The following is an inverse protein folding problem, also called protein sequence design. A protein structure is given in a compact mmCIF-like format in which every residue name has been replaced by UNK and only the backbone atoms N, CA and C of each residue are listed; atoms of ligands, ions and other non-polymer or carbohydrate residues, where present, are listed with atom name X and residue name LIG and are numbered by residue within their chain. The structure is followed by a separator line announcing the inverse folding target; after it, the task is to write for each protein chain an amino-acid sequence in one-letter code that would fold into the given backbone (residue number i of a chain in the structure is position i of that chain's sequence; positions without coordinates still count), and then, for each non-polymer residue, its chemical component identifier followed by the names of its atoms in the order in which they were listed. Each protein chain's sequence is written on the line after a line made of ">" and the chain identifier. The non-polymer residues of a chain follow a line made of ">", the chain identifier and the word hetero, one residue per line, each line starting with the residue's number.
data_IF_184034900815
#
_entry.id   IF_184034900815
#
_cell.length_a   1.000
_cell.length_b   1.000
_cell.length_c   1.000
_cell.angle_alpha   90.00
_cell.angle_beta   90.00
_cell.angle_gamma   90.00
#
_symmetry.space_group_name_H-M   'P 1'
#
loop_
_entity.id
_entity.type
_entity.pdbx_description
1 polymer ?
#
# COMPACT_ATOMS: atom_id res chain seq x y z
N UNK A 1 -9.45 -10.25 3.96
CA UNK A 1 -8.97 -9.68 4.85
C UNK A 1 -8.79 -11.02 5.39
N UNK A 2 -7.64 -10.98 6.79
CA UNK A 2 -7.45 -12.31 7.33
C UNK A 2 -7.39 -11.82 8.87
N UNK A 3 -7.77 -12.21 9.72
CA UNK A 3 -7.99 -12.03 11.29
C UNK A 3 -6.61 -13.19 11.91
N UNK A 4 -5.78 -11.67 12.28
CA UNK A 4 -4.67 -12.30 12.56
C UNK A 4 -4.31 -11.41 14.36
N UNK A 5 -3.58 -12.54 14.91
CA UNK A 5 -3.45 -11.40 16.18
C UNK A 5 -4.33 -11.44 17.36
N UNK A 6 -5.44 -12.29 17.24
CA UNK A 6 -6.43 -12.56 18.38
C UNK A 6 -7.05 -11.24 18.58
N UNK A 7 -7.19 -10.31 17.65
CA UNK A 7 -8.26 -9.53 17.47
C UNK A 7 -9.08 -8.98 16.27
N UNK A 8 -10.37 -9.25 16.00
CA UNK A 8 -11.05 -8.52 14.47
C UNK A 8 -10.52 -7.45 14.44
N UNK A 9 -10.23 -7.44 12.91
CA UNK A 9 -9.91 -6.20 12.38
C UNK A 9 -11.26 -5.39 11.29
N UNK A 10 -11.40 -4.12 11.72
CA UNK A 10 -12.46 -3.48 11.29
C UNK A 10 -11.82 -2.46 10.14
N UNK A 11 -12.03 -2.57 8.78
CA UNK A 11 -11.39 -2.23 7.69
C UNK A 11 -12.49 -1.03 7.22
N UNK A 12 -11.74 0.78 7.40
CA UNK A 12 -12.40 1.73 7.00
C UNK A 12 -12.79 2.23 5.55
N UNK A 13 -11.70 2.10 4.96
CA UNK A 13 -11.17 2.40 3.34
C UNK A 13 -9.86 1.80 3.05
N UNK A 14 -10.24 1.67 1.54
CA UNK A 14 -8.93 0.94 0.54
C UNK A 14 -7.97 -0.58 1.61
N UNK A 15 -7.82 0.02 2.41
CA UNK A 15 -6.67 -1.39 3.19
C UNK A 15 -6.34 -0.77 4.85
N UNK A 16 -6.93 0.79 5.08
CA UNK A 16 -7.38 0.91 6.47
C UNK A 16 -7.53 0.37 7.60
N UNK A 17 -7.16 -0.41 8.17
CA UNK A 17 -7.36 -1.34 9.42
C UNK A 17 -6.57 -1.36 10.64
N UNK A 18 -7.99 -1.24 11.70
CA UNK A 18 -6.56 -1.23 13.17
C UNK A 18 -7.18 -2.65 13.94
N UNK A 19 -6.00 -2.86 14.87
CA UNK A 19 -6.59 -3.36 16.01
C UNK A 19 -7.34 -3.40 16.59
N UNK A 20 -8.43 -3.88 17.01
CA UNK A 20 -9.42 -3.41 18.75
C UNK A 20 -8.05 -3.22 19.78
N UNK A 21 -8.57 -2.11 20.54
CA UNK A 21 -8.17 -2.91 21.81
C UNK A 21 -9.18 -2.58 23.31
N UNK A 22 -8.73 -2.95 24.49
CA UNK A 22 -9.67 -3.11 25.23
C UNK A 22 -10.92 -2.36 25.38
N UNK A 23 -10.88 -0.82 25.03
CA UNK A 23 -11.87 0.06 25.27
C UNK A 23 -12.60 -0.11 23.97
N UNK A 24 -12.26 -0.52 22.92
CA UNK A 24 -12.94 -0.67 21.47
C UNK A 24 -14.41 -1.90 21.87
N UNK A 25 -13.67 -2.93 22.53
CA UNK A 25 -14.50 -4.04 22.91
C UNK A 25 -15.75 -4.18 23.95
N UNK A 26 -15.31 -3.14 24.71
CA UNK A 26 -16.53 -2.17 25.63
C UNK A 26 -17.69 -1.09 24.62
N UNK A 27 -16.94 -0.30 23.60
CA UNK A 27 -17.32 0.13 22.95
C UNK A 27 -18.88 -0.41 21.90
N UNK A 28 -18.21 -2.27 21.25
CA UNK A 28 -18.85 -3.00 20.66
C UNK A 28 -20.07 -3.57 20.96
N UNK A 29 -20.34 -3.01 21.95
CA UNK A 29 -21.84 -3.17 23.28
C UNK A 29 -22.69 -2.60 22.67
N UNK A 30 -22.27 -1.00 21.93
CA UNK A 30 -23.07 0.04 21.64
C UNK A 30 -22.14 0.35 20.00
N UNK A 31 -22.26 -0.35 18.91
CA UNK A 31 -21.84 -0.13 17.48
C UNK A 31 -21.39 1.12 17.31
N UNK A 32 -22.32 1.96 17.77
CA UNK A 32 -22.57 3.39 17.15
C UNK A 32 -21.70 4.25 17.37
N UNK A 33 -21.07 3.99 19.03
CA UNK A 33 -20.21 4.61 19.48
C UNK A 33 -18.26 3.80 18.88
N UNK A 34 -18.11 2.85 17.83
CA UNK A 34 -17.34 2.73 17.14
C UNK A 34 -16.72 3.70 16.33
N UNK A 35 -15.99 4.60 16.34
CA UNK A 35 -15.81 5.85 15.55
C UNK A 35 -13.92 5.54 15.60
N UNK A 36 -13.58 5.93 14.41
CA UNK A 36 -12.27 5.70 14.28
C UNK A 36 -12.39 6.44 13.34
N UNK A 37 -10.64 7.05 13.50
CA UNK A 37 -10.09 8.23 12.33
C UNK A 37 -9.03 8.22 12.27
N UNK A 38 -8.24 7.70 10.81
CA UNK A 38 -6.81 8.61 10.45
C UNK A 38 -6.89 9.89 10.04
N UNK A 39 -6.24 10.80 11.03
CA UNK A 39 -6.29 11.98 10.51
C UNK A 39 -5.47 12.57 9.77
N UNK A 40 -4.49 12.01 9.23
CA UNK A 40 -3.35 12.44 8.41
C UNK A 40 -2.59 10.90 8.05
N UNK A 41 -1.75 11.20 6.80
CA UNK A 41 -1.07 10.19 6.05
C UNK A 41 0.42 11.30 5.65
N UNK A 42 1.72 10.98 6.63
CA UNK A 42 2.68 11.59 5.81
C UNK A 42 3.49 10.34 5.32
N UNK A 43 3.97 10.56 4.09
CA UNK A 43 5.02 9.45 3.52
C UNK A 43 6.28 9.53 3.70
N UNK A 44 7.30 8.76 3.91
CA UNK A 44 8.61 9.06 3.98
C UNK A 44 9.44 8.35 2.47
N UNK A 45 9.89 8.97 1.85
CA UNK A 45 10.85 9.07 0.36
C UNK A 45 11.92 7.84 0.94
N UNK A 46 11.95 6.42 0.97
CA UNK A 46 13.16 5.77 1.10
C UNK A 46 14.03 5.85 0.15
N UNK A 47 13.58 5.78 -0.95
CA UNK A 47 14.94 6.08 -2.19
C UNK A 47 15.78 6.82 -2.05
N UNK A 48 15.16 8.55 -1.61
CA UNK A 48 15.74 9.11 -1.31
C UNK A 48 16.88 9.70 0.24
N UNK A 49 16.27 8.73 1.03
CA UNK A 49 17.18 8.77 1.98
C UNK A 49 18.43 7.93 1.71
N UNK A 50 18.28 6.77 0.99
CA UNK A 50 19.23 5.76 0.62
C UNK A 50 20.36 6.90 -0.10
N UNK A 51 20.46 7.86 -0.85
CA UNK A 51 20.48 8.40 -1.84
C UNK A 51 21.14 9.39 -0.80
N UNK A 52 20.94 9.90 0.00
CA UNK A 52 21.55 10.46 1.38
C UNK A 52 22.31 9.55 2.07
N UNK A 53 22.32 8.78 2.26
CA UNK A 53 23.37 7.79 3.09
C UNK A 53 24.32 7.25 2.61
N UNK A 54 24.71 7.51 1.21
CA UNK A 54 26.00 7.01 0.36
C UNK A 54 26.17 5.89 0.92
N UNK A 55 25.47 4.74 1.23
CA UNK A 55 25.68 3.10 1.89
C UNK A 55 25.86 3.08 2.37
N UNK A 56 26.24 3.93 3.68
CA UNK A 56 26.38 3.94 5.00
C UNK A 56 25.47 3.41 5.91
N UNK A 57 25.52 2.18 6.81
CA UNK A 57 24.04 1.40 7.52
C UNK A 57 23.80 2.31 9.02
N UNK A 58 24.70 3.09 9.19
CA UNK A 58 24.53 4.01 10.56
C UNK A 58 23.83 5.35 9.98
N UNK A 59 24.55 5.98 9.04
CA UNK A 59 23.51 7.33 8.19
C UNK A 59 22.25 6.73 7.91
N UNK A 60 22.20 5.85 7.07
CA UNK A 60 20.67 5.70 6.55
C UNK A 60 20.00 5.22 8.03
N UNK A 61 19.96 4.71 8.80
CA UNK A 61 19.16 4.47 9.49
C UNK A 61 18.87 5.55 10.90
N UNK A 62 19.85 6.30 10.88
CA UNK A 62 19.80 7.88 11.80
C UNK A 62 18.68 8.53 10.82
N UNK A 63 18.92 9.10 9.18
CA UNK A 63 18.19 9.40 8.39
C UNK A 63 16.65 8.76 8.11
N UNK A 64 16.47 7.80 9.00
CA UNK A 64 15.31 7.19 8.66
C UNK A 64 14.58 7.66 9.72
N UNK A 65 15.59 8.05 10.59
CA UNK A 65 14.71 8.31 12.43
C UNK A 65 14.58 9.90 12.23
N UNK A 66 15.55 10.63 11.95
CA UNK A 66 15.18 12.08 11.57
C UNK A 66 14.08 12.08 10.86
N UNK A 67 13.69 11.73 9.04
CA UNK A 67 12.86 11.79 8.77
C UNK A 67 11.15 11.04 9.60
N UNK A 68 11.32 10.13 10.51
CA UNK A 68 10.00 9.82 10.98
C UNK A 68 9.70 11.47 12.05
N UNK A 69 10.65 11.45 13.14
CA UNK A 69 10.15 13.08 13.58
C UNK A 69 10.18 13.90 13.17
N UNK A 70 10.39 13.85 11.55
CA UNK A 70 9.82 15.96 11.20
C UNK A 70 8.41 14.90 10.82
N UNK A 71 7.66 14.03 10.66
CA UNK A 71 6.75 13.36 10.17
C UNK A 71 5.62 13.49 11.24
N UNK A 72 6.26 13.27 12.37
CA UNK A 72 5.42 13.60 13.53
C UNK A 72 5.73 14.80 14.22
N UNK A 73 6.50 15.52 13.75
CA UNK A 73 6.51 17.12 13.85
C UNK A 73 5.10 17.68 13.01
N UNK A 74 5.26 17.34 11.77
CA UNK A 74 3.94 17.26 10.82
C UNK A 74 2.31 16.87 11.49
N UNK A 75 2.25 15.82 12.20
CA UNK A 75 0.96 15.43 12.68
C UNK A 75 0.65 16.19 14.18
N UNK A 76 1.82 16.65 14.67
CA UNK A 76 1.78 17.30 15.75
C UNK A 76 1.01 18.85 15.46
N UNK A 77 1.67 19.68 14.45
CA UNK A 77 1.21 20.65 14.14
C UNK A 77 -0.18 20.87 12.96
N UNK A 78 -0.44 19.32 12.41
CA UNK A 78 -1.86 19.58 11.99
C UNK A 78 -2.92 19.05 13.28
N UNK A 79 -2.06 18.35 14.04
CA UNK A 79 -3.24 18.13 15.35
C UNK A 79 -3.75 19.44 15.85
N UNK A 80 -2.85 20.19 16.09
CA UNK A 80 -3.04 21.05 16.93
C UNK A 80 -3.95 22.53 15.81
N UNK A 81 -3.76 22.56 14.89
CA UNK A 81 -4.76 22.85 13.92
C UNK A 81 -6.28 22.54 13.72
N UNK A 82 -6.50 21.28 13.91
CA UNK A 82 -7.87 20.79 13.68
C UNK A 82 -8.50 21.08 15.36
N UNK A 83 -7.59 20.76 15.97
CA UNK A 83 -8.37 20.93 16.99
C UNK A 83 -8.70 22.17 17.34
N UNK A 84 -8.18 23.41 16.71
CA UNK A 84 -8.46 24.83 16.55
C UNK A 84 -9.79 25.16 16.20
N UNK A 85 -10.32 23.79 14.84
CA UNK A 85 -11.11 24.06 14.33
C UNK A 85 -12.52 23.56 15.02
N UNK A 86 -11.86 22.27 15.64
CA UNK A 86 -12.88 21.58 16.07
C UNK A 86 -13.07 21.83 17.23
N UNK A 87 -12.84 23.36 17.87
CA UNK A 87 -13.08 24.44 19.31
C UNK A 87 -14.12 25.46 18.93
N UNK A 88 -14.13 25.59 17.76
CA UNK A 88 -15.34 26.37 17.09
C UNK A 88 -17.12 25.27 16.85
N UNK A 89 -16.62 24.74 17.70
CA UNK A 89 -18.20 23.63 17.54
C UNK A 89 -19.47 23.75 16.34
N UNK A 90 -20.35 23.91 16.87
CA UNK A 90 -21.73 23.96 16.18
C UNK A 90 -21.70 25.14 14.93
N UNK A 91 -20.90 25.95 14.95
CA UNK A 91 -20.78 27.47 14.51
C UNK A 91 -19.10 27.17 13.17
N UNK A 92 -18.02 25.80 13.96
CA UNK A 92 -17.25 25.71 12.72
C UNK A 92 -17.23 25.20 11.66
N UNK A 93 -16.03 25.58 10.92
CA UNK A 93 -16.39 24.61 9.52
C UNK A 93 -16.49 22.61 9.88
N UNK A 94 -16.20 22.70 11.17
CA UNK A 94 -16.16 20.86 11.16
C UNK A 94 -17.41 20.32 12.97
N UNK A 95 -18.18 21.19 12.31
CA UNK A 95 -19.66 21.02 13.47
C UNK A 95 -19.80 19.27 12.92
N UNK A 96 -19.90 18.89 12.10
CA UNK A 96 -20.61 17.53 11.88
C UNK A 96 -19.78 16.91 13.08
N UNK A 97 -18.21 16.99 13.05
CA UNK A 97 -17.51 16.06 13.65
C UNK A 97 -17.33 16.58 15.34
N UNK A 98 -18.09 17.60 15.88
CA UNK A 98 -18.35 17.84 16.93
C UNK A 98 -19.62 18.14 17.43
N UNK A 99 -20.61 17.01 16.72
CA UNK A 99 -21.76 16.70 17.08
C UNK A 99 -21.83 15.26 18.52
N UNK A 100 -22.64 15.73 19.23
CA UNK A 100 -22.58 14.92 20.42
C UNK A 100 -24.45 14.48 20.71
N UNK A 101 -24.01 13.36 20.40
CA UNK A 101 -25.81 12.69 20.65
C UNK A 101 -25.86 11.46 21.57
N UNK A 102 -24.71 11.46 21.99
CA UNK A 102 -24.45 10.08 22.78
C UNK A 102 -23.48 10.17 24.21
N UNK A 103 -23.24 11.54 24.45
CA UNK A 103 -22.26 11.60 25.34
C UNK A 103 -20.69 11.98 25.56
N UNK A 104 -20.56 12.38 23.89
CA UNK A 104 -19.21 12.74 23.17
C UNK A 104 -18.90 12.97 22.14
N UNK A 105 -18.16 13.89 21.51
CA UNK A 105 -18.34 14.60 20.31
C UNK A 105 -18.34 12.96 19.03
N UNK A 106 -18.51 13.03 18.17
CA UNK A 106 -18.37 12.29 16.87
C UNK A 106 -17.09 12.28 16.46
N UNK A 107 -16.00 12.87 16.75
CA UNK A 107 -14.75 12.90 16.40
C UNK A 107 -14.10 12.94 17.57
N UNK A 108 -13.55 11.85 18.41
CA UNK A 108 -12.28 11.51 19.41
C UNK A 108 -11.32 11.61 18.85
N UNK A 109 -10.67 12.81 19.13
CA UNK A 109 -9.64 13.17 18.29
C UNK A 109 -8.63 12.59 19.15
N UNK A 110 -8.40 12.26 20.60
CA UNK A 110 -7.65 11.43 21.05
C UNK A 110 -7.19 10.24 20.71
N UNK A 111 -8.27 9.62 20.02
CA UNK A 111 -8.29 8.06 19.81
C UNK A 111 -8.06 8.06 17.73
N UNK A 112 -7.81 8.95 17.21
CA UNK A 112 -7.25 9.23 16.61
C UNK A 112 -5.82 8.51 15.80
N UNK A 113 -5.72 7.43 14.68
CA UNK A 113 -4.36 7.14 14.33
C UNK A 113 -3.45 8.67 13.61
N UNK A 114 -2.39 8.21 13.41
CA UNK A 114 -1.42 9.10 12.65
C UNK A 114 -0.94 8.29 12.02
N UNK A 115 -1.01 9.08 10.47
CA UNK A 115 -0.18 7.41 9.65
C UNK A 115 1.55 7.79 9.31
N UNK A 116 2.12 7.32 9.29
CA UNK A 116 3.47 7.73 8.87
C UNK A 116 3.61 6.29 7.42
N UNK A 117 3.49 7.10 6.42
CA UNK A 117 3.79 6.08 5.33
C UNK A 117 5.14 5.79 5.23
N UNK A 118 5.10 4.99 4.07
CA UNK A 118 6.52 4.70 3.48
C UNK A 118 6.39 4.20 1.83
N UNK A 119 7.24 4.46 0.89
CA UNK A 119 7.43 4.53 -0.07
C UNK A 119 8.94 4.45 -0.98
N UNK A 120 8.52 3.30 -1.59
CA UNK A 120 10.68 2.83 -2.34
C UNK A 120 11.20 1.99 -1.37
N UNK A 121 10.96 0.96 -0.32
CA UNK A 121 11.30 -0.05 -0.20
C UNK A 121 12.51 -0.52 -0.74
N UNK A 122 12.01 -1.53 -2.16
CA UNK A 122 12.79 -1.89 -3.13
C UNK A 122 13.68 -0.99 -3.19
N UNK A 123 13.70 0.05 -4.13
CA UNK A 123 14.77 1.35 -4.68
C UNK A 123 15.47 1.77 -3.55
N UNK A 124 15.24 1.97 -2.24
CA UNK A 124 16.19 1.67 -1.00
C UNK A 124 17.01 0.82 -0.90
N UNK A 125 16.64 -0.58 -0.93
CA UNK A 125 17.61 -1.43 -0.52
C UNK A 125 18.19 -1.60 -2.24
N UNK A 126 17.70 -1.57 -3.09
CA UNK A 126 18.41 -2.00 -4.85
C UNK A 126 19.85 -0.53 -4.53
N UNK A 127 19.43 0.11 -4.44
CA UNK A 127 20.44 1.69 -4.10
C UNK A 127 21.70 1.66 -2.96
N UNK A 128 21.00 1.17 -1.94
CA UNK A 128 22.11 0.94 -0.88
C UNK A 128 22.93 -0.45 -0.81
N UNK A 129 22.10 -1.36 -1.14
CA UNK A 129 23.04 -2.76 -1.62
C UNK A 129 23.25 -3.43 -3.05
N UNK A 130 23.22 -2.96 -3.86
CA UNK A 130 23.09 -3.34 -5.25
C UNK A 130 22.57 -4.16 -5.91
N UNK A 131 21.53 -4.71 -4.83
CA UNK A 131 20.05 -5.72 -5.21
C UNK A 131 18.77 -5.44 -4.49
N UNK A 132 17.80 -5.74 -5.50
CA UNK A 132 16.54 -5.60 -4.94
C UNK A 132 15.70 -6.97 -4.06
N UNK A 133 14.71 -6.59 -3.05
CA UNK A 133 14.06 -6.99 -2.13
C UNK A 133 13.75 -8.65 -2.60
N UNK A 134 13.62 -8.91 -4.13
CA UNK A 134 13.44 -10.50 -4.40
C UNK A 134 14.32 -11.51 -4.73
N UNK A 135 15.85 -10.84 -4.39
CA UNK A 135 17.34 -11.35 -5.29
C UNK A 135 17.54 -12.24 -4.27
N UNK A 136 17.89 -11.88 -3.27
CA UNK A 136 18.99 -12.42 -1.92
C UNK A 136 17.59 -12.19 -0.29
N UNK A 137 18.00 -13.23 0.15
CA UNK A 137 17.50 -13.19 1.72
C UNK A 137 17.81 -12.27 2.57
N UNK A 138 19.47 -12.48 2.16
CA UNK A 138 19.92 -11.22 3.12
C UNK A 138 19.80 -9.87 2.84
N UNK A 139 19.36 -9.21 1.57
CA UNK A 139 18.51 -8.30 1.17
C UNK A 139 17.27 -8.15 1.92
N UNK A 140 16.79 -9.07 1.68
CA UNK A 140 15.30 -9.08 2.24
C UNK A 140 15.11 -9.03 3.73
N UNK A 141 16.01 -9.61 4.73
CA UNK A 141 16.55 -9.40 5.87
C UNK A 141 16.58 -7.88 6.50
N UNK A 142 17.65 -7.39 5.33
CA UNK A 142 18.13 -5.90 6.01
C UNK A 142 16.55 -5.36 5.49
N UNK A 143 16.12 -5.42 4.69
CA UNK A 143 14.67 -4.34 4.51
C UNK A 143 14.02 -4.71 5.40
N UNK A 144 13.65 -5.68 5.94
CA UNK A 144 13.04 -6.17 7.30
C UNK A 144 13.69 -5.19 8.51
N UNK A 145 14.73 -5.17 8.83
CA UNK A 145 15.60 -4.13 9.75
C UNK A 145 15.17 -2.67 9.19
N UNK A 146 14.91 -2.30 8.45
CA UNK A 146 14.51 -0.60 8.08
C UNK A 146 13.16 -0.35 8.57
N UNK A 147 12.07 -1.67 7.91
CA UNK A 147 10.66 -1.60 8.51
C UNK A 147 10.84 -1.86 10.40
N UNK A 148 11.48 -2.47 10.99
CA UNK A 148 11.40 -2.82 12.17
C UNK A 148 11.82 -1.98 12.89
N UNK A 149 13.42 -1.13 12.14
CA UNK A 149 13.39 0.28 12.89
C UNK A 149 12.48 1.20 12.94
N UNK A 150 11.87 1.91 11.48
CA UNK A 150 10.50 2.61 11.35
C UNK A 150 9.69 1.90 12.94
N UNK A 151 8.85 0.96 12.83
CA UNK A 151 7.92 0.53 13.47
C UNK A 151 8.55 0.78 15.16
N UNK A 152 9.76 0.56 15.51
CA UNK A 152 10.10 0.78 16.75
C UNK A 152 10.42 2.59 17.26
N UNK A 153 10.53 3.49 15.93
CA UNK A 153 10.67 4.61 15.92
C UNK A 153 9.40 5.39 16.57
N UNK A 154 8.18 4.87 15.63
CA UNK A 154 7.35 5.21 15.98
C UNK A 154 6.63 5.25 16.75
N UNK A 155 6.57 3.81 17.46
CA UNK A 155 5.90 3.52 18.99
C UNK A 155 6.77 4.24 19.88
N UNK A 156 8.27 5.15 19.84
CA UNK A 156 8.57 5.64 21.10
C UNK A 156 8.39 6.99 20.24
N UNK A 157 7.77 7.48 19.21
CA UNK A 157 6.84 8.77 18.78
C UNK A 157 5.63 8.73 19.64
N UNK A 158 5.06 7.42 19.60
CA UNK A 158 3.57 7.52 20.33
C UNK A 158 3.45 7.52 21.81
N UNK A 159 4.72 6.80 22.67
CA UNK A 159 5.19 6.99 24.01
C UNK A 159 5.41 8.85 24.11
N UNK A 160 6.51 9.64 23.59
CA UNK A 160 6.86 10.31 23.56
C UNK A 160 5.89 11.70 23.29
N UNK A 161 4.74 11.49 22.68
CA UNK A 161 3.80 12.60 22.61
C UNK A 161 2.20 12.16 22.84
N UNK A 162 2.12 10.67 23.58
CA UNK A 162 0.54 10.38 23.60
C UNK A 162 -0.05 10.62 22.73
N UNK A 163 0.29 10.24 20.98
CA UNK A 163 -0.29 10.29 20.13
C UNK A 163 -0.41 8.92 19.48
N UNK A 164 -1.13 8.12 18.64
CA UNK A 164 -0.85 6.77 18.30
C UNK A 164 -0.15 6.63 16.80
N UNK A 165 1.01 6.93 16.65
CA UNK A 165 1.74 6.97 15.01
C UNK A 165 1.90 5.48 14.87
N UNK A 166 1.06 4.89 14.00
CA UNK A 166 1.37 3.81 12.96
C UNK A 166 1.91 3.74 11.77
N UNK A 167 2.42 2.51 11.29
CA UNK A 167 3.21 2.47 10.10
C UNK A 167 2.25 2.66 9.10
N UNK A 168 1.93 2.64 7.68
CA UNK A 168 1.12 2.54 6.71
C UNK A 168 1.66 2.16 5.53
N UNK A 169 1.73 1.23 4.97
CA UNK A 169 1.83 1.19 3.32
C UNK A 169 0.72 2.30 2.51
N UNK A 170 1.54 3.04 1.94
CA UNK A 170 1.06 4.56 1.34
C UNK A 170 0.88 3.65 0.15
N UNK A 171 -0.95 4.35 -0.22
CA UNK A 171 -1.56 3.77 -1.45
C UNK A 171 -0.62 3.96 -2.66
N UNK A 172 0.00 5.53 -2.76
CA UNK A 172 0.94 6.11 -3.65
C UNK A 172 0.69 6.17 -5.11
N UNK A 173 -0.75 6.09 -5.07
CA UNK A 173 -1.23 6.26 -6.54
C UNK A 173 -0.34 7.82 -7.16
N UNK A 174 -0.69 8.88 -6.48
CA UNK A 174 0.26 10.03 -6.98
C UNK A 174 2.07 9.91 -6.27
N UNK A 175 1.82 9.76 -4.93
CA UNK A 175 3.48 9.41 -4.65
C UNK A 175 4.27 8.91 -5.41
N UNK A 176 4.12 7.63 -5.51
CA UNK A 176 5.13 6.59 -6.38
C UNK A 176 5.82 7.40 -7.61
N UNK A 177 4.32 8.10 -8.56
CA UNK A 177 4.93 9.19 -9.59
C UNK A 177 5.68 10.55 -9.01
N UNK A 178 5.04 11.27 -8.22
CA UNK A 178 5.65 12.45 -7.60
C UNK A 178 7.00 12.21 -7.14
N UNK A 179 7.26 11.38 -6.25
CA UNK A 179 8.49 11.16 -5.82
C UNK A 179 9.57 10.84 -6.60
N UNK A 180 9.14 9.86 -7.72
CA UNK A 180 10.65 9.76 -8.99
C UNK A 180 10.33 10.95 -9.91
N UNK A 181 9.48 11.40 -9.91
CA UNK A 181 10.04 13.07 -10.53
C UNK A 181 11.13 13.72 -10.00
N UNK A 182 10.74 13.92 -8.45
CA UNK A 182 11.58 15.36 -8.11
C UNK A 182 13.09 14.38 -8.40
N UNK A 183 12.58 13.02 -7.71
CA UNK A 183 14.14 12.74 -7.62
C UNK A 183 15.24 12.51 -8.63
N UNK A 184 14.11 12.29 -9.85
CA UNK A 184 15.08 12.76 -11.22
C UNK A 184 15.40 14.36 -11.65
N UNK A 185 14.95 14.95 -10.75
CA UNK A 185 15.41 16.43 -10.47
C UNK A 185 16.32 16.74 -9.95
N UNK A 186 16.65 16.13 -8.78
CA UNK A 186 17.57 16.85 -7.96
C UNK A 186 18.33 15.64 -7.45
N UNK A 187 18.48 14.76 -7.92
CA UNK A 187 19.03 13.54 -7.14
C UNK A 187 19.33 12.60 -8.54
N UNK A 188 19.50 13.17 -9.92
CA UNK A 188 19.56 12.36 -10.90
C UNK A 188 20.45 11.67 -11.52
N UNK A 189 21.64 11.64 -10.95
CA UNK A 189 22.43 9.83 -10.81
C UNK A 189 22.39 9.10 -10.13
N UNK A 190 21.79 9.30 -8.88
CA UNK A 190 21.34 8.16 -7.82
C UNK A 190 19.64 7.65 -8.51
N UNK A 191 18.91 8.80 -8.67
CA UNK A 191 17.48 8.54 -9.38
C UNK A 191 17.51 7.56 -10.19
N UNK A 192 18.00 7.98 -11.58
CA UNK A 192 18.41 7.16 -12.54
C UNK A 192 18.58 5.60 -12.50
N UNK A 193 19.07 4.94 -11.49
CA UNK A 193 19.67 3.63 -11.28
C UNK A 193 18.63 2.86 -11.24
N UNK A 194 17.74 3.17 -10.05
CA UNK A 194 16.77 2.23 -9.89
C UNK A 194 15.33 2.38 -9.97
N UNK A 195 14.99 3.95 -10.42
CA UNK A 195 13.44 3.61 -10.87
C UNK A 195 13.04 3.23 -12.16
N UNK A 196 11.43 2.55 -11.55
CA UNK A 196 11.22 1.71 -12.25
C UNK A 196 10.15 2.43 -13.96
N UNK A 197 9.97 1.52 -14.55
CA UNK A 197 9.22 2.24 -15.79
C UNK A 197 9.92 2.58 -16.81
N UNK A 198 9.40 3.74 -17.65
CA UNK A 198 9.62 4.06 -19.19
C UNK A 198 10.20 5.42 -19.00
N UNK A 199 11.45 5.87 -18.78
CA UNK A 199 12.22 7.53 -18.99
C UNK A 199 11.57 8.16 -20.38
N UNK A 200 11.77 7.44 -21.49
CA UNK A 200 11.50 8.26 -22.96
C UNK A 200 10.11 8.52 -23.01
N UNK A 201 8.92 8.09 -22.55
CA UNK A 201 7.26 7.79 -22.63
C UNK A 201 7.00 8.70 -21.11
N UNK A 202 8.38 9.35 -19.72
CA UNK A 202 7.81 9.79 -18.73
C UNK A 202 7.16 9.28 -17.99
N UNK A 203 7.23 7.68 -18.30
CA UNK A 203 6.61 6.65 -17.45
C UNK A 203 7.06 6.33 -15.66
N UNK A 204 7.94 6.80 -15.22
CA UNK A 204 8.80 6.20 -14.22
C UNK A 204 8.31 6.82 -13.01
N UNK A 205 7.95 5.81 -11.57
CA UNK A 205 7.85 5.34 -10.72
C UNK A 205 8.92 4.51 -9.75
N UNK A 206 8.20 5.42 -8.18
CA UNK A 206 9.10 3.86 -7.25
C UNK A 206 7.94 2.76 -7.11
N UNK A 207 8.58 1.56 -6.54
CA UNK A 207 7.68 0.68 -6.12
C UNK A 207 6.89 0.38 -5.02
N UNK A 208 5.74 0.35 -4.89
CA UNK A 208 4.58 0.96 -3.79
C UNK A 208 5.15 0.39 -2.75
N UNK A 209 5.88 1.29 -1.65
CA UNK A 209 6.00 0.82 -0.30
C UNK A 209 6.20 -0.47 0.00
N UNK A 210 5.90 -1.10 0.46
CA UNK A 210 7.19 -2.58 1.10
C UNK A 210 6.76 -3.90 -0.34
N UNK A 211 6.58 -3.70 -1.28
CA UNK A 211 6.00 -4.43 -2.07
C UNK A 211 6.89 -4.70 -3.35
N UNK A 212 7.52 -6.21 -3.72
CA UNK A 212 8.68 -6.47 -4.23
C UNK A 212 8.10 -5.93 -6.10
N UNK A 213 9.08 -5.66 -6.29
CA UNK A 213 8.68 -4.72 -7.84
C UNK A 213 7.47 -5.40 -8.73
N UNK A 214 6.30 -4.98 -9.45
CA UNK A 214 5.32 -5.83 -9.93
C UNK A 214 5.93 -6.26 -11.67
N UNK A 215 7.20 -5.84 -11.63
CA UNK A 215 7.20 -7.06 -13.19
C UNK A 215 8.10 -7.82 -12.78
N UNK A 216 8.58 -8.36 -11.31
CA UNK A 216 9.36 -9.72 -11.58
C UNK A 216 7.98 -10.93 -11.31
N UNK A 217 9.08 -11.49 -12.43
CA UNK A 217 8.35 -12.64 -13.05
C UNK A 217 8.26 -13.91 -11.04
N UNK A 218 7.52 -13.73 -10.49
CA UNK A 218 7.48 -14.85 -9.56
C UNK A 218 6.15 -15.39 -8.97
N UNK A 219 6.68 -16.87 -8.45
CA UNK A 219 5.32 -17.40 -7.93
C UNK A 219 4.53 -16.35 -7.09
N UNK A 220 3.06 -16.84 -7.11
CA UNK A 220 2.13 -15.82 -6.33
C UNK A 220 2.32 -16.23 -4.91
N UNK A 221 3.03 -17.67 -5.09
CA UNK A 221 2.77 -18.49 -3.57
C UNK A 221 3.98 -17.40 -3.11
N UNK A 222 5.41 -17.59 -3.59
CA UNK A 222 6.20 -16.97 -2.95
C UNK A 222 6.37 -15.10 -2.81
N UNK A 223 5.49 -14.72 -3.71
CA UNK A 223 5.30 -13.22 -3.43
C UNK A 223 4.77 -13.00 -2.08
N UNK A 224 3.22 -13.79 -2.00
CA UNK A 224 2.59 -13.54 -0.47
C UNK A 224 3.59 -13.99 0.94
N UNK A 225 4.66 -15.32 0.19
CA UNK A 225 5.28 -15.13 1.92
C UNK A 225 6.55 -14.38 2.02
N UNK A 226 6.82 -13.85 0.39
CA UNK A 226 8.02 -12.63 1.10
C UNK A 226 7.49 -11.09 1.42
N UNK A 227 6.02 -10.69 0.75
CA UNK A 227 5.86 -9.65 1.03
C UNK A 227 5.42 -9.43 2.71
N UNK A 228 4.37 -10.45 3.13
CA UNK A 228 3.56 -10.89 4.16
C UNK A 228 4.56 -10.27 5.52
N UNK A 229 5.79 -10.96 5.41
CA UNK A 229 6.64 -10.57 6.78
C UNK A 229 6.60 -9.67 6.81
N UNK A 230 6.22 -7.96 6.00
CA UNK A 230 6.35 -6.72 6.61
C UNK A 230 5.23 -6.94 6.89
N UNK A 231 3.73 -7.79 6.70
CA UNK A 231 2.79 -7.02 7.10
C UNK A 231 2.76 -6.90 8.82
N UNK A 232 3.20 -7.76 9.82
CA UNK A 232 2.95 -7.61 11.05
C UNK A 232 3.95 -6.22 11.64
N UNK A 233 4.44 -5.38 10.89
CA UNK A 233 4.78 -4.51 11.37
C UNK A 233 4.83 -2.91 10.48
N UNK A 234 3.53 -3.07 9.99
CA UNK A 234 2.08 -2.06 9.24
C UNK A 234 1.03 -2.30 9.92
N UNK A 235 0.91 -1.56 10.96
CA UNK A 235 -0.45 -1.16 11.76
C UNK A 235 -1.16 -0.29 11.09
N UNK A 236 -1.36 0.15 10.42
CA UNK A 236 -2.11 0.85 9.32
C UNK A 236 -3.38 -0.06 8.30
N UNK A 237 -2.78 -1.09 8.07
CA UNK A 237 -3.01 -2.18 7.21
C UNK A 237 -2.10 -2.33 6.43
N UNK A 238 -2.12 -3.98 5.79
CA UNK A 238 -1.32 -4.11 4.39
C UNK A 238 -1.95 -5.30 3.44
N UNK A 239 -1.56 -5.03 2.33
CA UNK A 239 -2.04 -5.60 1.02
C UNK A 239 -1.34 -6.51 -0.11
N UNK A 240 -1.41 -7.52 0.31
CA UNK A 240 -0.07 -8.36 -1.03
C UNK A 240 -1.42 -8.38 -2.28
N UNK A 241 -0.92 -8.06 -3.28
CA UNK A 241 -1.47 -7.69 -4.95
C UNK A 241 -1.10 -8.95 -5.76
N UNK A 242 -2.12 -10.23 -6.09
CA UNK A 242 -2.10 -11.04 -6.74
C UNK A 242 -2.46 -10.86 -8.34
N UNK A 243 -1.37 -10.59 -9.53
CA UNK A 243 -1.84 -9.78 -10.57
C UNK A 243 -2.68 -10.99 -11.51
N UNK A 244 -4.03 -11.28 -11.84
CA UNK A 244 -3.77 -12.23 -12.58
C UNK A 244 -4.84 -12.34 -13.85
N UNK A 245 -4.76 -11.13 -14.45
CA UNK A 245 -4.94 -10.28 -15.81
C UNK A 245 -6.38 -10.49 -16.06
N UNK A 246 -6.48 -11.49 -17.21
CA UNK A 246 -7.66 -11.78 -17.80
C UNK A 246 -8.56 -12.86 -17.49
N UNK A 247 -7.50 -14.03 -17.03
CA UNK A 247 -7.81 -15.35 -16.62
C UNK A 247 -8.67 -15.52 -15.52
N UNK A 248 -9.44 -16.45 -15.26
CA UNK A 248 -10.29 -16.77 -14.30
C UNK A 248 -9.76 -18.03 -14.14
N UNK A 249 -8.98 -18.46 -13.09
CA UNK A 249 -8.91 -19.13 -11.98
C UNK A 249 -9.98 -20.24 -11.34
N UNK A 250 -9.60 -21.67 -11.50
CA UNK A 250 -10.84 -22.29 -11.25
C UNK A 250 -10.70 -21.94 -9.43
N UNK A 251 -12.28 -22.05 -8.75
CA UNK A 251 -13.08 -21.59 -7.34
C UNK A 251 -11.94 -21.57 -6.38
N UNK A 252 -11.91 -23.38 -6.55
CA UNK A 252 -11.17 -24.56 -5.75
C UNK A 252 -9.67 -24.35 -5.57
N UNK A 253 -9.46 -23.54 -6.56
CA UNK A 253 -7.71 -23.41 -6.77
C UNK A 253 -7.68 -21.64 -5.98
N UNK A 254 -8.60 -20.97 -6.30
CA UNK A 254 -8.65 -19.44 -5.08
C UNK A 254 -8.87 -19.65 -3.95
N UNK A 255 -9.77 -20.47 -3.62
CA UNK A 255 -10.13 -20.80 -1.94
C UNK A 255 -8.60 -21.52 -1.44
N UNK A 256 -8.19 -22.32 -2.04
CA UNK A 256 -6.58 -23.18 -1.72
C UNK A 256 -5.91 -22.31 -1.49
N UNK A 257 -5.65 -22.15 -2.18
CA UNK A 257 -4.88 -19.94 -2.63
C UNK A 257 -4.77 -19.43 -0.85
N UNK A 258 -6.25 -18.76 -0.67
CA UNK A 258 -6.54 -18.02 0.85
C UNK A 258 -6.27 -18.74 1.46
N UNK A 259 -6.64 -20.25 2.01
CA UNK A 259 -6.38 -20.83 2.94
C UNK A 259 -5.05 -20.96 3.07
N UNK A 260 -3.95 -21.75 2.03
CA UNK A 260 -2.64 -21.60 2.54
C UNK A 260 -1.94 -20.19 2.83
N UNK A 261 -2.38 -19.18 2.00
CA UNK A 261 -2.04 -18.08 2.52
C UNK A 261 -2.09 -17.65 3.89
N UNK A 262 -3.49 -17.99 4.67
CA UNK A 262 -3.70 -17.83 6.02
C UNK A 262 -3.06 -18.55 6.83
N UNK A 263 -2.42 -19.78 6.14
CA UNK A 263 -2.11 -20.86 7.52
C UNK A 263 -0.68 -20.54 7.52
N UNK A 264 -0.07 -19.99 6.57
CA UNK A 264 1.59 -20.68 6.03
C UNK A 264 2.10 -19.50 5.63
N UNK A 265 1.53 -18.01 6.27
CA UNK A 265 1.96 -16.69 5.74
C UNK A 265 1.61 -15.72 7.39
N UNK A 266 1.87 -14.73 7.19
CA UNK A 266 1.79 -13.31 8.03
C UNK A 266 1.02 -12.26 7.18
N UNK A 267 0.49 -12.92 6.16
CA UNK A 267 -0.57 -11.67 5.55
C UNK A 267 -1.51 -11.28 6.06
N UNK A 268 -2.15 -10.13 6.47
CA UNK A 268 -3.27 -9.37 7.03
C UNK A 268 -4.12 -9.51 5.52
N UNK A 269 -3.97 -8.61 4.23
CA UNK A 269 -4.64 -8.99 3.26
C UNK A 269 -3.96 -9.51 2.21
N UNK A 270 -4.71 -10.23 1.29
CA UNK A 270 -4.71 -10.03 -0.62
C UNK A 270 -5.71 -10.20 -1.05
N UNK A 271 -5.31 -9.81 -2.52
CA UNK A 271 -6.53 -9.14 -3.43
C UNK A 271 -5.51 -9.98 -5.03
N UNK A 272 -7.16 -10.70 -5.38
CA UNK A 272 -7.02 -11.28 -6.75
C UNK A 272 -7.66 -9.94 -7.61
N UNK A 273 -6.54 -9.74 -8.43
CA UNK A 273 -6.82 -8.51 -9.32
C UNK A 273 -6.74 -8.65 -10.88
N UNK A 274 -7.94 -8.92 -11.12
CA UNK A 274 -8.50 -9.04 -13.02
C UNK A 274 -8.36 -7.66 -13.39
N UNK A 275 -8.17 -8.02 -14.51
CA UNK A 275 -8.73 -6.58 -15.55
C UNK A 275 -9.85 -6.83 -16.09
N UNK A 276 -10.23 -6.14 -17.03
CA UNK A 276 -11.86 -5.56 -17.44
C UNK A 276 -11.55 -4.74 -18.54
N UNK A 277 -12.34 -4.88 -19.41
CA UNK A 277 -12.82 -3.95 -20.47
C UNK A 277 -14.27 -3.48 -20.90
N UNK A 278 -14.53 -2.22 -20.61
CA UNK A 278 -16.05 -1.82 -20.79
C UNK A 278 -15.80 -1.01 -22.45
N UNK A 279 -17.13 -1.60 -22.69
CA UNK A 279 -17.64 -1.04 -24.31
C UNK A 279 -19.15 0.06 -23.73
N UNK A 280 -18.58 1.18 -24.14
CA UNK A 280 -19.25 2.63 -24.13
C UNK A 280 -20.63 2.24 -24.83
N UNK A 281 -20.45 1.76 -26.11
CA UNK A 281 -21.23 1.10 -27.44
C UNK A 281 -22.30 0.82 -26.79
N UNK A 282 -21.91 -0.54 -26.26
CA UNK A 282 -23.15 -1.67 -26.42
C UNK A 282 -22.97 -1.64 -24.61
N UNK A 283 -22.42 -1.23 -23.89
CA UNK A 283 -22.48 -1.44 -22.22
C UNK A 283 -22.02 -2.40 -21.41
N UNK A 284 -21.23 -3.66 -22.56
CA UNK A 284 -20.80 -4.50 -22.40
C UNK A 284 -19.41 -4.85 -21.38
N UNK A 285 -19.51 -5.59 -20.75
CA UNK A 285 -17.84 -5.71 -19.86
C UNK A 285 -17.69 -7.26 -19.73
N UNK A 286 -15.86 -7.03 -20.48
CA UNK A 286 -15.41 -8.40 -20.49
C UNK A 286 -14.02 -8.62 -19.84
N UNK A 287 -13.64 -9.13 -19.58
CA UNK A 287 -11.94 -9.72 -19.27
C UNK A 287 -11.33 -9.54 -19.97
N UNK A 288 -10.23 -8.84 -19.48
CA UNK A 288 -8.84 -8.25 -20.14
C UNK A 288 -8.75 -7.13 -20.44
N UNK A 289 -7.54 -6.44 -20.95
CA UNK A 289 -7.28 -5.06 -21.25
C UNK A 289 -7.39 -5.55 -22.65
N UNK A 290 -8.58 -4.82 -23.42
CA UNK A 290 -8.12 -4.69 -24.77
C UNK A 290 -8.76 -3.01 -25.63
N UNK A 291 -8.07 -3.36 -26.75
CA UNK A 291 -8.51 -2.28 -27.71
C UNK A 291 -10.28 -2.29 -28.70
N UNK A 292 -10.46 -3.11 -28.24
CA UNK A 292 -12.22 -3.14 -29.02
C UNK A 292 -12.42 -3.97 -28.53
N UNK A 293 -14.26 -3.96 -28.44
CA UNK A 293 -15.16 -4.54 -28.08
C UNK A 293 -15.26 -6.04 -28.93
N UNK A 294 -14.95 -7.34 -28.23
CA UNK A 294 -15.28 -8.21 -28.81
C UNK A 294 -16.89 -8.31 -28.70
N UNK A 295 -17.43 -8.27 -28.19
CA UNK A 295 -18.79 -8.59 -28.83
C UNK A 295 -19.46 -7.42 -30.13
N UNK A 296 -19.23 -6.36 -30.21
CA UNK A 296 -19.78 -5.47 -31.31
C UNK A 296 -18.54 -4.21 -31.75
N UNK A 297 -17.59 -4.64 -32.00
CA UNK A 297 -16.18 -4.14 -32.59
C UNK A 297 -15.72 -3.01 -32.25
N UNK A 298 -16.51 -2.45 -31.46
CA UNK A 298 -16.42 -0.59 -30.83
C UNK A 298 -15.25 -0.61 -30.83
N UNK A 299 -13.99 0.28 -31.03
CA UNK A 299 -12.49 0.93 -30.12
C UNK A 299 -13.50 1.97 -29.44
N UNK A 300 -14.12 2.23 -28.97
CA UNK A 300 -14.72 3.32 -27.62
C UNK A 300 -14.80 2.14 -26.52
N UNK A 301 -13.80 1.85 -26.01
CA UNK A 301 -13.71 1.02 -24.93
C UNK A 301 -13.08 1.56 -23.85
N UNK A 302 -12.86 1.22 -22.77
CA UNK A 302 -12.41 1.40 -21.22
C UNK A 302 -11.95 0.45 -19.94
N UNK A 303 -11.06 0.23 -20.27
CA UNK A 303 -10.02 -0.51 -19.58
C UNK A 303 -10.20 -0.26 -18.20
N UNK A 304 -10.69 -1.09 -16.92
CA UNK A 304 -11.38 -1.41 -15.68
C UNK A 304 -10.07 -2.26 -14.90
N UNK A 305 -8.85 -1.77 -14.16
CA UNK A 305 -8.31 -2.47 -13.39
C UNK A 305 -8.05 -1.96 -12.14
N UNK A 306 -7.63 -3.04 -10.91
CA UNK A 306 -7.29 -2.31 -9.92
C UNK A 306 -5.95 -1.65 -9.66
N UNK A 307 -6.29 0.35 -9.38
CA UNK A 307 -5.11 0.83 -9.22
C UNK A 307 -3.72 0.58 -7.72
N UNK A 308 -4.90 0.51 -7.13
CA UNK A 308 -4.07 0.35 -5.66
C UNK A 308 -5.01 -0.37 -4.53
N UNK A 309 -5.45 0.34 -3.88
CA UNK A 309 -6.75 -0.30 -3.19
C UNK A 309 -8.35 -0.96 -4.01
N UNK A 310 -8.36 0.10 -5.27
CA UNK A 310 -10.08 -0.17 -5.78
C UNK A 310 -9.65 -0.42 -7.11
N UNK A 311 -10.71 -0.68 -7.61
CA UNK A 311 -10.87 -0.63 -9.03
C UNK A 311 -11.45 0.66 -9.73
N UNK A 312 -10.81 1.18 -10.80
CA UNK A 312 -10.96 2.55 -11.13
C UNK A 312 -10.52 1.93 -13.44
N UNK A 313 -11.28 3.73 -13.84
CA UNK A 313 -10.78 3.57 -15.23
C UNK A 313 -9.20 3.83 -15.29
N UNK A 314 -8.79 3.42 -16.18
CA UNK A 314 -7.46 3.44 -16.64
C UNK A 314 -6.66 4.78 -17.89
N UNK A 315 -8.02 5.36 -18.27
CA UNK A 315 -8.23 6.77 -18.79
C UNK A 315 -7.66 7.98 -17.45
N UNK A 316 -8.02 7.41 -16.49
CA UNK A 316 -7.95 8.50 -14.88
C UNK A 316 -6.65 8.56 -14.32
N UNK A 317 -5.68 7.77 -14.71
CA UNK A 317 -4.25 7.54 -14.26
C UNK A 317 -3.51 8.41 -14.30
N UNK A 318 -2.41 8.44 -13.48
CA UNK A 318 -1.26 9.52 -13.98
C UNK A 318 -0.26 8.73 -14.69
N UNK A 319 0.45 9.06 -15.18
CA UNK A 319 1.68 8.34 -16.35
C UNK A 319 2.26 7.37 -15.48
N UNK A 320 2.81 7.72 -13.88
CA UNK A 320 3.57 6.34 -13.69
C UNK A 320 2.46 5.34 -13.07
N UNK A 321 1.57 5.65 -12.52
CA UNK A 321 0.62 4.24 -12.66
C UNK A 321 0.20 3.64 -14.59
N UNK A 322 0.49 4.42 -15.42
CA UNK A 322 0.71 3.48 -16.54
C UNK A 322 1.42 2.88 -16.44
N UNK A 323 2.81 3.52 -16.36
CA UNK A 323 4.57 2.73 -16.39
C UNK A 323 3.83 1.43 -15.44
N UNK A 324 3.29 1.44 -14.25
CA UNK A 324 3.31 0.56 -13.71
C UNK A 324 2.31 -0.64 -13.97
N UNK A 325 1.32 -0.26 -14.70
CA UNK A 325 0.39 -1.02 -15.74
C UNK A 325 1.05 -2.08 -16.26
N UNK A 326 1.90 -1.24 -17.43
CA UNK A 326 2.65 -1.69 -18.47
C UNK A 326 3.39 -3.03 -17.53
N UNK A 327 4.59 -2.65 -16.52
CA UNK A 327 5.36 -3.78 -16.17
C UNK A 327 4.82 -4.58 -15.45
N UNK A 328 3.11 -4.53 -14.86
CA UNK A 328 2.95 -5.42 -13.89
C UNK A 328 3.10 -7.04 -14.73
N UNK A 329 3.81 -7.94 -13.99
CA UNK A 329 3.70 -9.49 -14.16
C UNK A 329 2.56 -9.86 -14.37
N UNK A 330 1.58 -10.19 -15.04
CA UNK A 330 -0.02 -10.94 -14.77
C UNK A 330 0.51 -12.52 -14.66
N UNK A 331 0.24 -13.28 -13.35
CA UNK A 331 0.61 -14.43 -13.05
C UNK A 331 -0.34 -15.86 -13.52
N UNK A 332 0.02 -15.61 -14.92
CA UNK A 332 -1.36 -16.13 -15.81
C UNK A 332 -1.20 -17.96 -15.36
N UNK A 333 0.22 -18.56 -15.58
CA UNK A 333 0.62 -19.55 -16.15
C UNK A 333 0.54 -20.25 -14.71
N UNK A 334 0.27 -19.44 -13.35
CA UNK A 334 -0.02 -20.35 -12.06
C UNK A 334 -0.88 -21.03 -11.38
N UNK A 335 -1.77 -20.66 -12.16
CA UNK A 335 -3.43 -20.50 -12.03
C UNK A 335 -4.45 -21.67 -13.54
N UNK A 336 -3.32 -22.09 -14.50
CA UNK A 336 -3.53 -23.19 -15.37
C UNK A 336 -4.12 -24.26 -14.41
N UNK A 337 -4.91 -25.19 -15.01
CA UNK A 337 -5.41 -26.62 -14.73
C UNK A 337 -4.42 -27.57 -14.91
N UNK A 338 -3.82 -28.32 -13.85
CA UNK A 338 -2.71 -29.22 -13.74
C UNK A 338 -2.20 -30.45 -14.92
N UNK A 339 -3.40 -30.26 -15.77
CA UNK A 339 -3.12 -30.62 -16.86
C UNK A 339 -2.04 -30.09 -18.13
N UNK A 340 -2.27 -28.53 -18.16
CA UNK A 340 -1.88 -27.63 -18.68
C UNK A 340 -0.30 -27.23 -17.77
N UNK A 341 0.04 -27.34 -16.95
CA UNK A 341 1.32 -27.39 -16.05
C UNK A 341 2.11 -28.47 -16.51
N UNK A 342 1.91 -29.35 -16.80
CA UNK A 342 3.05 -29.83 -17.23
C UNK A 342 3.80 -30.13 -18.68
N UNK A 343 3.35 -29.09 -19.53
CA UNK A 343 3.80 -28.85 -20.78
C UNK A 343 4.70 -27.96 -20.95
N UNK A 344 4.03 -26.85 -20.04
CA UNK A 344 5.29 -25.66 -20.09
C UNK A 344 6.87 -25.90 -18.96
N UNK A 345 6.87 -26.95 -18.96
CA UNK A 345 7.75 -27.70 -17.56
C UNK A 345 9.03 -28.65 -18.64
N UNK A 346 8.07 -28.55 -19.58
CA UNK A 346 9.50 -29.86 -20.94
C UNK A 346 10.47 -29.04 -21.75
#
# INVERSE_FOLDING_TARGET
>A
VFDRGGTAKISECCRLSFKLEAQDFSDAREPWKMRYCALQNVTLNLPRIAYLSQHDDTVLFSRVSEAMELAAKAHLQKKAFIEKLLSLGDKGPLSLLTMNKDGSPYLKIERASFLIGMLGLNELVQFHTGKELHESKEVLKFALKVIAHMHLVAKKLSAKYHMKFVLEQTPAESTAYRFAKLDMEHFYPEAHQVIKGNFERNEIYYTNSTYLPVSVPINPIERVRKEGLFHPLIEAGALTHIWIGEKRPAKESLANFVLKTFRHTTNDQIAFSPEFTNCSDCGKTERGLKDKCSYCGSSRVEGITRITGYFTKISSWNKGKIGELHDRYRNQEYFLPETEQKVMVA
#
